data_IF_166249951802
#
_entry.id   IF_166249951802
#
_cell.length_a   1.000
_cell.length_b   1.000
_cell.length_c   1.000
_cell.angle_alpha   90.00
_cell.angle_beta   90.00
_cell.angle_gamma   90.00
#
_symmetry.space_group_name_H-M   'P 1'
#
loop_
_entity.id
_entity.type
_entity.pdbx_description
1 polymer ?
#
# COMPACT_ATOMS: atom_id res chain seq x y z
N UNK A 1 18.17 -35.43 -4.07
CA UNK A 1 16.47 -35.70 -4.35
C UNK A 1 16.09 -34.57 -4.32
N UNK A 2 15.41 -34.22 -5.02
CA UNK A 2 14.25 -32.74 -5.24
C UNK A 2 12.57 -33.52 -4.45
N UNK A 3 12.51 -33.31 -3.48
CA UNK A 3 11.36 -33.30 -2.92
C UNK A 3 10.55 -32.35 -2.56
N UNK A 4 10.09 -31.43 -3.43
CA UNK A 4 8.95 -30.20 -2.73
C UNK A 4 7.83 -30.15 -4.08
N UNK A 5 7.24 -30.58 -3.27
CA UNK A 5 5.54 -31.05 -3.87
C UNK A 5 5.20 -31.69 -2.95
N UNK A 6 4.20 -31.41 -2.08
CA UNK A 6 2.91 -31.93 -1.49
C UNK A 6 2.65 -31.57 -0.13
N UNK A 7 3.08 -30.76 0.82
CA UNK A 7 2.76 -30.55 2.49
C UNK A 7 1.90 -29.26 2.48
N UNK A 8 1.79 -28.37 1.71
CA UNK A 8 2.00 -26.83 1.61
C UNK A 8 0.37 -26.44 2.68
N UNK A 9 -0.78 -27.59 2.39
CA UNK A 9 -1.89 -27.30 3.66
C UNK A 9 -1.95 -28.05 4.32
N UNK A 10 -1.12 -28.97 5.05
CA UNK A 10 -1.26 -29.73 5.96
C UNK A 10 -0.57 -28.44 7.69
N UNK A 11 -0.01 -28.19 6.93
CA UNK A 11 0.90 -27.17 8.19
C UNK A 11 -0.01 -25.90 8.28
N UNK A 12 -0.80 -24.88 7.28
CA UNK A 12 -1.62 -24.16 7.33
C UNK A 12 -2.75 -24.64 7.83
N UNK A 13 -3.61 -25.40 7.66
CA UNK A 13 -4.50 -26.53 8.20
C UNK A 13 -4.40 -26.78 10.12
N UNK A 14 -3.26 -27.05 10.50
CA UNK A 14 -2.41 -27.81 11.84
C UNK A 14 -2.38 -26.36 12.07
N UNK A 15 -1.99 -25.35 11.62
CA UNK A 15 -1.41 -23.44 12.23
C UNK A 15 -2.70 -23.58 12.75
N UNK A 16 -4.27 -23.04 11.92
CA UNK A 16 -5.27 -22.81 12.47
C UNK A 16 -6.24 -23.50 13.18
N UNK A 17 -6.29 -25.19 13.05
CA UNK A 17 -6.70 -25.80 14.16
C UNK A 17 -6.06 -25.60 15.70
N UNK A 18 -4.75 -25.24 15.84
CA UNK A 18 -4.10 -25.22 16.78
C UNK A 18 -4.24 -24.29 17.24
N UNK A 19 -4.29 -22.91 16.39
CA UNK A 19 -5.27 -21.52 17.03
C UNK A 19 -6.21 -21.64 17.41
N UNK A 20 -7.39 -21.86 16.63
CA UNK A 20 -8.80 -22.05 17.35
C UNK A 20 -9.03 -23.12 18.30
N UNK A 21 -7.85 -24.03 18.76
CA UNK A 21 -8.11 -24.88 19.51
C UNK A 21 -7.27 -24.03 21.27
N UNK A 22 -6.63 -23.68 21.01
CA UNK A 22 -5.67 -22.22 21.68
C UNK A 22 -7.07 -21.28 22.28
N UNK A 23 -7.56 -20.59 21.35
CA UNK A 23 -8.50 -19.62 21.59
C UNK A 23 -9.67 -20.04 22.52
N UNK A 24 -10.12 -21.02 22.08
CA UNK A 24 -11.28 -21.81 22.39
C UNK A 24 -10.74 -22.10 24.15
N UNK A 25 -9.96 -22.80 24.10
CA UNK A 25 -9.45 -22.73 25.58
C UNK A 25 -9.59 -21.51 26.41
N UNK A 26 -9.23 -20.38 26.23
CA UNK A 26 -8.56 -19.34 26.49
C UNK A 26 -10.23 -18.61 26.95
N UNK A 27 -11.45 -18.81 26.43
CA UNK A 27 -12.47 -18.09 25.78
C UNK A 27 -13.24 -19.04 26.29
N UNK A 28 -13.52 -20.28 26.84
CA UNK A 28 -14.62 -21.05 27.42
C UNK A 28 -14.95 -20.43 29.11
N UNK A 29 -16.03 -20.33 28.86
CA UNK A 29 -16.61 -19.53 30.37
C UNK A 29 -17.22 -20.62 31.05
N UNK A 30 -16.21 -21.25 31.83
CA UNK A 30 -16.57 -22.29 32.65
C UNK A 30 -17.96 -22.01 33.49
N UNK A 31 -19.31 -22.61 33.61
CA UNK A 31 -20.10 -22.69 34.78
C UNK A 31 -19.90 -22.89 35.63
N UNK A 32 -19.39 -22.07 36.95
CA UNK A 32 -19.89 -22.07 38.36
C UNK A 32 -19.99 -23.51 39.07
N UNK A 33 -19.01 -24.51 38.71
CA UNK A 33 -19.21 -25.76 39.13
C UNK A 33 -17.60 -26.04 39.25
N UNK A 34 -17.51 -26.94 40.34
CA UNK A 34 -15.92 -27.07 40.75
C UNK A 34 -15.22 -28.21 40.18
N UNK A 35 -15.05 -28.01 39.10
CA UNK A 35 -14.30 -28.35 37.89
C UNK A 35 -12.72 -27.75 38.16
N UNK A 36 -11.39 -28.55 38.08
CA UNK A 36 -10.69 -28.57 38.82
C UNK A 36 -9.59 -27.77 38.03
N UNK A 37 -9.47 -26.18 39.05
CA UNK A 37 -8.74 -25.37 38.26
C UNK A 37 -7.39 -25.71 37.28
N UNK A 38 -6.57 -26.75 38.12
CA UNK A 38 -5.43 -27.09 37.94
C UNK A 38 -5.56 -28.29 36.28
N UNK A 39 -6.98 -28.79 36.53
CA UNK A 39 -7.02 -29.24 35.06
C UNK A 39 -7.43 -28.29 34.04
N UNK A 40 -8.07 -27.19 34.28
CA UNK A 40 -7.90 -25.78 33.11
C UNK A 40 -6.61 -25.22 32.99
N UNK A 41 -6.24 -25.08 33.95
CA UNK A 41 -4.39 -24.19 33.26
C UNK A 41 -3.86 -25.44 33.03
N UNK A 42 -3.59 -26.83 32.92
CA UNK A 42 -3.11 -27.56 32.62
C UNK A 42 -3.39 -28.00 30.84
N UNK A 43 -5.02 -27.90 30.58
CA UNK A 43 -5.52 -27.96 29.08
C UNK A 43 -5.11 -26.79 28.51
N UNK A 44 -5.29 -25.54 29.05
CA UNK A 44 -4.15 -24.02 28.86
C UNK A 44 -2.91 -24.40 28.25
N UNK A 45 -2.06 -24.72 29.21
CA UNK A 45 -1.12 -24.54 29.18
C UNK A 45 -0.62 -25.69 27.98
N UNK A 46 -1.20 -27.13 27.36
CA UNK A 46 -1.58 -27.94 26.52
C UNK A 46 -1.39 -27.38 25.10
N UNK A 47 -2.34 -26.61 25.27
CA UNK A 47 -3.00 -25.69 23.67
C UNK A 47 -1.69 -24.87 23.50
N UNK A 48 -1.56 -24.15 24.33
CA UNK A 48 -0.64 -23.16 24.37
C UNK A 48 0.57 -23.45 23.78
N UNK A 49 1.16 -24.47 24.80
CA UNK A 49 2.55 -24.86 23.93
C UNK A 49 2.03 -25.91 22.37
N UNK A 50 1.37 -26.21 22.30
CA UNK A 50 0.82 -26.79 20.68
C UNK A 50 1.13 -25.65 19.78
N UNK A 51 0.32 -24.73 20.09
CA UNK A 51 -0.08 -23.76 19.36
C UNK A 51 1.36 -23.00 19.24
N UNK A 52 2.39 -22.95 20.11
CA UNK A 52 3.87 -22.29 19.87
C UNK A 52 4.38 -23.01 18.70
N UNK A 53 4.34 -24.39 19.25
CA UNK A 53 5.20 -25.42 18.20
C UNK A 53 4.56 -25.39 16.67
N UNK A 54 3.61 -25.46 16.85
CA UNK A 54 2.73 -25.65 15.15
C UNK A 54 3.24 -23.33 14.76
N UNK A 55 3.26 -22.26 15.35
CA UNK A 55 3.67 -21.60 15.17
C UNK A 55 5.69 -21.89 14.62
N UNK A 56 6.08 -22.02 15.25
CA UNK A 56 7.12 -22.26 14.75
C UNK A 56 7.75 -22.94 13.97
N UNK A 57 7.17 -24.22 13.60
CA UNK A 57 6.96 -25.24 12.23
C UNK A 57 6.84 -23.90 11.27
N UNK A 58 5.97 -23.31 11.25
CA UNK A 58 5.39 -22.30 10.28
C UNK A 58 6.63 -21.33 10.11
N UNK A 59 7.33 -21.06 11.06
CA UNK A 59 7.69 -19.54 10.62
C UNK A 59 8.84 -20.45 9.91
N UNK A 60 9.13 -21.11 10.45
CA UNK A 60 11.06 -22.34 10.03
C UNK A 60 10.69 -22.57 8.28
N UNK A 61 9.16 -22.93 8.05
CA UNK A 61 8.95 -23.16 7.05
C UNK A 61 8.71 -22.29 5.60
N UNK A 62 8.41 -20.93 6.29
CA UNK A 62 8.25 -20.00 5.72
C UNK A 62 9.48 -19.28 5.37
N UNK A 63 10.68 -18.87 6.70
CA UNK A 63 11.53 -18.78 6.32
C UNK A 63 13.16 -19.82 5.07
N UNK A 64 12.76 -21.29 5.17
CA UNK A 64 13.48 -21.82 4.01
C UNK A 64 12.43 -21.68 2.57
N UNK A 65 11.56 -21.27 2.63
CA UNK A 65 10.94 -21.06 1.24
C UNK A 65 11.41 -19.44 0.91
N UNK A 66 11.08 -18.67 1.76
CA UNK A 66 12.42 -17.08 1.32
C UNK A 66 13.90 -17.82 0.97
N UNK A 67 14.30 -18.80 1.65
CA UNK A 67 15.69 -18.71 1.47
C UNK A 67 16.35 -19.23 0.00
N UNK A 68 15.34 -19.83 -0.01
CA UNK A 68 15.04 -20.90 -1.34
C UNK A 68 14.47 -19.58 -2.82
N UNK A 69 13.93 -18.74 -2.75
CA UNK A 69 13.08 -17.89 -3.43
C UNK A 69 14.66 -17.09 -3.49
N UNK A 70 15.42 -16.37 -2.37
CA UNK A 70 16.11 -15.16 -2.90
C UNK A 70 17.44 -15.92 -3.30
N UNK A 71 17.80 -16.87 -2.93
CA UNK A 71 18.69 -17.82 -4.00
C UNK A 71 18.79 -18.80 -5.34
N UNK A 72 17.24 -18.61 -5.65
CA UNK A 72 17.10 -19.32 -6.46
C UNK A 72 16.40 -18.53 -7.84
N UNK A 73 15.79 -17.30 -7.06
CA UNK A 73 14.87 -15.90 -7.66
C UNK A 73 14.93 -14.98 -7.72
N UNK A 74 16.53 -14.42 -7.69
CA UNK A 74 16.84 -13.21 -6.83
C UNK A 74 15.83 -11.78 -7.44
N UNK A 75 15.74 -11.98 -8.91
CA UNK A 75 15.22 -10.57 -9.66
C UNK A 75 13.48 -10.81 -9.16
N UNK A 76 12.63 -11.83 -8.55
CA UNK A 76 11.48 -11.85 -8.01
C UNK A 76 11.65 -10.86 -6.65
N UNK A 77 12.65 -11.05 -5.80
CA UNK A 77 12.58 -10.25 -4.73
C UNK A 77 13.10 -8.71 -5.48
N UNK A 78 13.80 -8.12 -5.94
CA UNK A 78 13.71 -6.97 -6.99
C UNK A 78 12.43 -6.57 -7.65
N UNK A 79 11.92 -7.25 -8.21
CA UNK A 79 10.72 -7.11 -8.62
C UNK A 79 9.48 -6.70 -7.43
N UNK A 80 9.52 -7.78 -6.64
CA UNK A 80 8.10 -7.42 -5.33
C UNK A 80 8.84 -5.95 -4.75
N UNK A 81 10.08 -5.84 -4.35
CA UNK A 81 10.34 -4.31 -3.93
C UNK A 81 10.06 -2.62 -4.58
N UNK A 82 10.61 -3.24 -6.14
CA UNK A 82 10.10 -2.59 -7.34
C UNK A 82 8.53 -2.10 -6.71
N UNK A 83 7.64 -3.01 -6.94
CA UNK A 83 6.09 -3.06 -6.93
C UNK A 83 5.68 -2.37 -5.93
N UNK A 84 6.42 -2.49 -4.41
CA UNK A 84 6.22 -1.95 -3.31
C UNK A 84 6.43 0.00 -3.40
N UNK A 85 7.72 0.06 -4.05
CA UNK A 85 8.53 1.22 -4.22
C UNK A 85 6.99 2.02 -5.32
N UNK A 86 6.44 1.48 -6.13
CA UNK A 86 5.71 1.75 -7.25
C UNK A 86 4.56 2.20 -6.61
N UNK A 87 3.48 1.45 -5.75
CA UNK A 87 2.75 1.58 -5.05
C UNK A 87 2.77 2.67 -3.85
N UNK A 88 3.62 2.97 -3.31
CA UNK A 88 4.06 3.90 -2.02
C UNK A 88 4.57 5.07 -3.39
N UNK A 89 4.55 5.37 -4.64
CA UNK A 89 5.05 6.30 -5.47
C UNK A 89 3.63 7.20 -5.77
N UNK A 90 2.62 5.84 -5.91
CA UNK A 90 1.37 6.51 -6.65
C UNK A 90 0.61 7.20 -5.39
N UNK A 91 1.04 6.31 -3.96
CA UNK A 91 0.15 6.83 -2.80
C UNK A 91 0.93 8.49 -2.43
N UNK A 92 2.05 8.62 -2.12
CA UNK A 92 2.60 10.12 -2.25
C UNK A 92 2.09 10.91 -3.73
N UNK A 93 2.18 10.36 -4.45
CA UNK A 93 1.43 11.40 -5.91
C UNK A 93 0.17 12.11 -5.61
N UNK A 94 -0.93 10.99 -4.49
CA UNK A 94 -2.28 11.39 -4.66
C UNK A 94 -2.08 11.89 -2.99
N UNK A 95 -1.36 12.30 -2.53
CA UNK A 95 -1.43 13.08 -1.40
C UNK A 95 -0.63 14.33 -1.62
N UNK A 96 0.38 14.46 -2.51
CA UNK A 96 0.86 15.56 -3.40
C UNK A 96 -0.29 16.58 -3.67
N UNK A 97 -0.80 15.92 -4.66
CA UNK A 97 -2.21 16.50 -5.78
C UNK A 97 -3.49 16.64 -4.69
N UNK A 98 -3.94 16.38 -3.33
CA UNK A 98 -4.57 16.47 -1.99
C UNK A 98 -4.04 17.66 -1.67
N UNK A 99 -2.49 18.25 -1.84
CA UNK A 99 -2.01 19.12 -0.91
C UNK A 99 -2.20 20.45 -1.97
N UNK A 100 -1.86 20.21 -3.35
CA UNK A 100 -1.82 21.45 -4.03
C UNK A 100 -3.33 22.07 -4.19
N UNK A 101 -4.49 20.66 -4.43
CA UNK A 101 -5.65 21.47 -4.02
C UNK A 101 -6.10 22.17 -3.05
N UNK A 102 -5.62 21.77 -1.92
CA UNK A 102 -5.51 22.35 -0.30
C UNK A 102 -5.15 23.94 -0.70
N UNK A 103 -4.05 24.24 -1.06
CA UNK A 103 -3.31 25.43 -1.81
C UNK A 103 -3.75 26.04 -2.19
N UNK A 104 -4.31 25.82 -3.82
CA UNK A 104 -5.26 26.30 -4.37
C UNK A 104 -6.78 26.96 -3.23
N UNK A 105 -7.54 26.25 -2.98
CA UNK A 105 -8.25 26.49 -1.89
C UNK A 105 -7.98 27.76 -0.97
N UNK A 106 -6.39 27.55 -0.58
CA UNK A 106 -6.25 28.72 0.38
C UNK A 106 -6.03 30.05 -0.41
N UNK A 107 -5.16 29.96 -1.71
CA UNK A 107 -5.20 31.24 -2.69
C UNK A 107 -6.45 31.77 -2.68
N UNK A 108 -7.56 30.72 -3.45
CA UNK A 108 -8.53 31.55 -3.58
C UNK A 108 -9.06 32.25 -2.56
N UNK A 109 -8.92 31.84 -1.29
CA UNK A 109 -9.88 32.58 -0.14
C UNK A 109 -8.72 33.58 0.26
N UNK A 110 -7.52 33.76 0.52
CA UNK A 110 -6.85 34.85 0.33
C UNK A 110 -6.79 35.93 -1.03
N UNK A 111 -7.47 35.36 -1.84
CA UNK A 111 -7.61 36.41 -2.97
C UNK A 111 -9.03 37.35 -2.76
N UNK A 112 -9.77 36.40 -2.27
CA UNK A 112 -11.00 36.87 -1.75
C UNK A 112 -11.35 38.07 -0.69
N UNK A 113 -10.14 37.80 0.40
CA UNK A 113 -10.09 38.89 1.52
C UNK A 113 -9.46 40.19 0.85
N UNK A 114 -8.02 39.79 -0.19
CA UNK A 114 -7.75 41.10 -0.91
C UNK A 114 -8.11 41.77 -1.42
N UNK A 115 -9.39 41.42 -2.56
CA UNK A 115 -10.33 42.09 -3.10
C UNK A 115 -11.17 42.90 -2.46
N UNK A 116 -12.26 42.09 -0.99
CA UNK A 116 -12.60 42.71 -0.20
C UNK A 116 -12.11 44.06 0.50
N UNK A 117 -10.78 44.03 0.91
CA UNK A 117 -10.49 44.82 1.77
C UNK A 117 -10.10 46.34 0.62
N UNK A 118 -10.13 45.94 -0.59
CA UNK A 118 -10.28 47.01 -1.72
C UNK A 118 -11.53 47.78 -1.95
N UNK A 119 -12.32 46.63 -1.72
CA UNK A 119 -13.67 47.23 -1.91
C UNK A 119 -14.50 48.02 -0.60
N UNK A 120 -13.82 47.82 0.47
CA UNK A 120 -14.75 49.00 1.67
C UNK A 120 -14.27 50.36 0.97
N UNK A 121 -15.63 51.19 0.93
CA UNK A 121 -15.42 52.45 0.54
C UNK A 121 -15.17 53.00 1.86
N UNK A 122 -13.80 53.60 1.57
CA UNK A 122 -13.29 54.20 2.35
C UNK A 122 -14.62 55.80 2.72
N UNK A 123 -14.94 56.44 3.36
CA UNK A 123 -15.86 57.46 3.25
C UNK A 123 -14.92 58.53 3.32
N UNK A 124 -15.24 59.40 2.10
CA UNK A 124 -14.73 61.14 2.08
C UNK A 124 -15.22 61.95 3.19
N UNK A 125 -14.26 62.35 3.83
CA UNK A 125 -14.28 62.95 5.11
C UNK A 125 -14.42 64.98 3.59
N UNK A 126 -15.50 64.76 3.43
CA UNK A 126 -15.68 65.61 2.68
C UNK A 126 -16.24 66.93 3.51
N UNK A 127 -15.50 67.73 3.55
CA UNK A 127 -15.99 69.43 3.78
C UNK A 127 -16.66 69.67 3.00
N UNK A 128 -17.89 70.25 3.26
CA UNK A 128 -18.52 71.24 2.10
C UNK A 128 -19.69 70.60 1.77
N UNK A 129 -21.28 71.71 1.92
CA UNK A 129 -22.03 71.98 0.91
C UNK A 129 -23.22 71.20 0.85
N UNK A 130 -24.44 71.11 1.39
CA UNK A 130 -25.86 71.43 0.55
C UNK A 130 -26.23 71.08 -1.12
N UNK A 131 -27.34 69.80 -0.19
CA UNK A 131 -28.39 69.59 -0.74
C UNK A 131 -29.05 69.51 -2.16
N UNK A 132 -29.43 68.29 -2.16
CA UNK A 132 -30.86 68.05 -3.48
C UNK A 132 -31.01 66.60 -3.60
N UNK A 133 -32.33 65.83 -3.22
CA UNK A 133 -32.50 64.61 -3.49
C UNK A 133 -32.89 63.82 -4.89
N UNK A 134 -32.76 63.30 -5.35
CA UNK A 134 -33.22 62.54 -6.96
C UNK A 134 -32.51 60.75 -7.14
N UNK A 135 -33.59 60.39 -7.26
CA UNK A 135 -33.38 58.40 -7.06
C UNK A 135 -33.86 58.65 -8.69
N UNK A 136 -33.18 57.19 -9.00
CA UNK A 136 -33.09 56.63 -10.22
C UNK A 136 -32.39 55.29 -9.95
N UNK A 137 -33.08 53.75 -9.61
CA UNK A 137 -32.64 52.51 -9.84
C UNK A 137 -31.82 52.25 -10.83
N UNK A 138 -31.00 51.39 -11.34
CA UNK A 138 -29.93 50.33 -11.83
C UNK A 138 -30.89 49.36 -12.57
N UNK A 139 -30.16 47.92 -13.95
CA UNK A 139 -30.38 46.85 -13.70
C UNK A 139 -29.43 46.28 -14.39
N UNK A 140 -29.31 44.91 -13.84
CA UNK A 140 -28.89 43.83 -14.41
C UNK A 140 -27.69 43.98 -15.49
N UNK A 141 -26.30 42.94 -15.97
CA UNK A 141 -26.93 41.34 -15.57
C UNK A 141 -26.58 41.11 -16.93
N UNK A 142 -25.30 40.44 -17.19
CA UNK A 142 -24.65 39.67 -18.44
C UNK A 142 -23.62 38.58 -18.09
N UNK A 143 -23.31 37.75 -18.28
CA UNK A 143 -22.97 36.63 -17.98
C UNK A 143 -22.25 35.94 -19.45
N UNK A 144 -20.61 35.09 -19.05
CA UNK A 144 -20.00 35.07 -20.61
C UNK A 144 -20.08 33.21 -20.30
N UNK A 145 -19.62 32.65 -21.60
CA UNK A 145 -18.90 32.01 -21.85
C UNK A 145 -17.87 31.69 -23.10
N UNK A 146 -17.00 30.83 -22.07
CA UNK A 146 -15.97 29.06 -22.89
C UNK A 146 -14.82 29.66 -24.15
N UNK A 147 -14.04 28.58 -23.79
CA UNK A 147 -13.09 28.59 -24.63
C UNK A 147 -13.00 27.05 -25.22
N UNK A 148 -12.36 26.83 -26.32
CA UNK A 148 -12.29 25.27 -27.24
C UNK A 148 -11.92 24.83 -28.26
N UNK A 149 -10.74 24.49 -28.69
CA UNK A 149 -10.43 24.13 -30.28
C UNK A 149 -8.99 24.04 -30.06
N UNK A 150 -8.38 22.85 -30.48
CA UNK A 150 -8.30 21.68 -31.40
C UNK A 150 -7.12 20.55 -30.87
N UNK A 151 -7.52 19.96 -31.29
CA UNK A 151 -6.55 18.63 -31.21
C UNK A 151 -5.65 18.40 -32.71
N UNK A 152 -4.16 17.67 -32.52
CA UNK A 152 -3.60 16.97 -34.11
C UNK A 152 -2.65 16.14 -32.97
N UNK A 153 -2.30 14.58 -34.12
CA UNK A 153 -2.17 13.44 -33.72
C UNK A 153 -0.36 13.74 -34.27
N UNK A 154 0.44 12.79 -33.99
CA UNK A 154 0.79 11.67 -35.01
C UNK A 154 1.14 10.48 -34.71
N UNK A 155 0.79 9.01 -35.74
CA UNK A 155 0.81 7.94 -35.22
C UNK A 155 2.45 7.43 -36.22
N UNK A 156 2.95 6.32 -35.81
CA UNK A 156 3.41 5.30 -36.72
C UNK A 156 5.23 5.30 -36.77
N UNK A 157 5.67 3.77 -36.17
CA UNK A 157 6.96 3.12 -36.84
C UNK A 157 7.22 1.97 -36.35
N UNK A 158 6.71 0.97 -37.03
CA UNK A 158 7.10 -0.47 -37.21
C UNK A 158 8.74 -0.46 -37.10
N UNK A 159 9.16 -1.48 -36.23
CA UNK A 159 10.67 -2.03 -37.28
C UNK A 159 10.75 -3.30 -36.50
N UNK A 160 11.34 -4.66 -37.37
CA UNK A 160 11.74 -5.50 -36.78
C UNK A 160 13.13 -6.15 -36.83
N UNK A 161 13.62 -6.83 -35.92
CA UNK A 161 14.72 -7.65 -36.69
C UNK A 161 15.95 -7.23 -35.73
N UNK A 162 16.24 -7.26 -34.16
CA UNK A 162 17.41 -7.57 -33.79
C UNK A 162 18.02 -8.76 -33.37
N UNK A 163 19.21 -8.92 -32.97
CA UNK A 163 19.88 -10.28 -33.37
C UNK A 163 19.77 -11.41 -31.80
N UNK A 164 19.86 -12.42 -32.12
CA UNK A 164 19.52 -13.53 -31.12
C UNK A 164 20.23 -13.16 -29.99
N UNK A 165 19.09 -12.59 -28.81
CA UNK A 165 19.73 -12.35 -27.22
C UNK A 165 19.82 -13.85 -26.78
N UNK A 166 21.76 -14.38 -26.13
CA UNK A 166 21.33 -15.63 -25.62
C UNK A 166 20.19 -15.55 -24.22
N UNK A 167 19.41 -16.78 -24.51
CA UNK A 167 18.02 -16.90 -24.10
C UNK A 167 18.57 -16.96 -21.98
N UNK A 168 17.88 -15.98 -21.74
CA UNK A 168 17.86 -15.94 -19.80
C UNK A 168 17.85 -17.14 -19.40
N UNK A 169 17.54 -18.24 -19.74
CA UNK A 169 17.37 -19.77 -18.93
C UNK A 169 18.61 -20.20 -18.94
N UNK A 170 19.79 -19.77 -19.94
CA UNK A 170 20.68 -20.81 -19.82
C UNK A 170 22.09 -20.27 -18.93
N UNK A 171 21.81 -19.06 -18.67
CA UNK A 171 22.90 -18.20 -17.52
C UNK A 171 22.12 -18.34 -15.92
N UNK A 172 21.06 -18.67 -15.97
CA UNK A 172 19.82 -18.78 -14.52
C UNK A 172 20.43 -20.89 -14.37
N UNK A 173 20.12 -21.67 -15.25
CA UNK A 173 20.43 -23.17 -15.38
C UNK A 173 21.96 -23.10 -14.84
N UNK A 174 23.30 -22.24 -15.76
CA UNK A 174 24.33 -22.29 -15.08
C UNK A 174 24.04 -21.63 -13.07
N UNK A 175 24.07 -20.93 -12.99
CA UNK A 175 23.91 -20.56 -11.56
C UNK A 175 23.29 -21.59 -10.52
N UNK A 176 22.43 -22.19 -11.35
CA UNK A 176 21.36 -22.81 -10.23
C UNK A 176 22.82 -24.33 -9.82
N UNK A 177 23.52 -24.80 -10.95
CA UNK A 177 24.78 -25.75 -10.97
C UNK A 177 25.72 -25.42 -9.65
N UNK A 178 26.15 -23.95 -9.76
CA UNK A 178 27.09 -23.45 -8.76
C UNK A 178 26.21 -24.06 -7.71
N UNK A 179 25.10 -23.43 -6.69
CA UNK A 179 24.49 -23.53 -5.83
C UNK A 179 24.82 -25.05 -5.45
N UNK A 180 24.06 -25.77 -5.59
CA UNK A 180 24.39 -27.33 -6.07
C UNK A 180 26.15 -27.84 -5.03
N UNK A 181 26.73 -26.98 -6.00
CA UNK A 181 28.58 -27.61 -5.08
C UNK A 181 28.67 -27.18 -4.03
N UNK A 182 27.71 -25.97 -3.35
CA UNK A 182 28.32 -25.33 -2.49
C UNK A 182 27.19 -25.80 -1.20
N UNK A 183 25.67 -26.23 -1.77
CA UNK A 183 25.68 -26.70 -0.72
C UNK A 183 25.98 -28.20 -0.51
N UNK A 184 26.62 -28.85 -1.30
CA UNK A 184 27.33 -30.52 -0.83
C UNK A 184 28.68 -30.12 -0.09
N UNK A 185 29.21 -29.21 0.13
CA UNK A 185 30.32 -28.34 1.10
C UNK A 185 30.73 -28.34 2.28
N UNK A 186 29.31 -27.70 2.69
CA UNK A 186 29.08 -27.24 4.08
C UNK A 186 28.93 -28.60 5.05
N UNK A 187 29.57 -29.06 6.05
CA UNK A 187 29.33 -30.06 7.03
C UNK A 187 28.26 -29.65 7.81
N UNK A 188 27.54 -29.93 8.58
CA UNK A 188 26.39 -29.92 9.63
C UNK A 188 26.83 -29.50 10.86
N UNK A 189 27.15 -28.20 11.09
CA UNK A 189 26.85 -28.22 12.85
C UNK A 189 26.36 -29.36 13.67
#
# INVERSE_FOLDING_TARGET
MASNESGGGNLMDEFEEAFQSCLLTLTKQEPNSGTNKEEIDLEVQKTTNRFIDVARQMEAFFLQKRFLVSTLKPYMLIKDENQDLSIEIQRKEALLQKHYNRLEEWKACLSDIQQGVHSRPTPPIGSGMLQGPGGGMPPMGGTPPRPGMMPGMPPGAMQPGGPMQPSPHMLQAQQMQQLRMISRQMPPK
#
